data_IF_026287124798
#
_entry.id   IF_026287124798
#
_cell.length_a   1.000
_cell.length_b   1.000
_cell.length_c   1.000
_cell.angle_alpha   90.00
_cell.angle_beta   90.00
_cell.angle_gamma   90.00
#
_symmetry.space_group_name_H-M   'P 1'
#
loop_
_entity.id
_entity.type
_entity.pdbx_description
1 polymer ?
#
# COMPACT_ATOMS: atom_id res chain seq x y z
N UNK A 1 -0.77 5.28 14.11
CA UNK A 1 -0.10 5.29 12.50
C UNK A 1 -1.09 4.62 11.81
N UNK A 2 -1.77 3.30 11.95
CA UNK A 2 -3.06 2.53 11.48
C UNK A 2 -4.17 4.28 11.23
N UNK A 3 -4.76 4.51 12.18
CA UNK A 3 -5.63 5.60 12.10
C UNK A 3 -5.52 6.69 10.88
N UNK A 4 -4.40 6.93 10.63
CA UNK A 4 -4.20 8.08 10.27
C UNK A 4 -3.77 7.65 8.83
N UNK A 5 -3.32 6.35 8.37
CA UNK A 5 -3.34 5.83 7.21
C UNK A 5 -4.95 5.31 6.50
N UNK A 6 -5.52 5.03 7.60
CA UNK A 6 -7.23 4.97 7.69
C UNK A 6 -7.73 6.29 7.01
N UNK A 7 -7.72 6.79 8.05
CA UNK A 7 -8.22 8.36 7.71
C UNK A 7 -8.11 8.66 6.23
N UNK A 8 -6.69 8.69 5.97
CA UNK A 8 -6.37 9.74 4.35
C UNK A 8 -6.86 8.42 3.28
N UNK A 9 -6.71 7.03 3.78
CA UNK A 9 -7.57 6.47 2.63
C UNK A 9 -9.04 7.04 2.79
N UNK A 10 -9.48 6.85 3.21
CA UNK A 10 -11.28 7.00 3.87
C UNK A 10 -11.58 7.97 2.77
N UNK A 11 -10.44 9.10 2.90
CA UNK A 11 -11.28 10.50 2.27
C UNK A 11 -10.82 10.32 0.77
N UNK A 12 -10.23 9.20 0.08
CA UNK A 12 -10.46 8.92 -1.50
C UNK A 12 -9.53 10.00 -2.14
N UNK A 13 -8.30 10.66 -1.62
CA UNK A 13 -7.38 11.69 -1.88
C UNK A 13 -6.35 11.25 -2.06
N UNK A 14 -5.58 10.81 -3.32
CA UNK A 14 -4.36 10.49 -3.26
C UNK A 14 -3.32 11.16 -2.77
N UNK A 15 -3.53 12.77 -3.13
CA UNK A 15 -1.93 13.70 -2.52
C UNK A 15 -2.30 13.22 -1.59
N UNK A 16 -3.32 13.33 -0.60
CA UNK A 16 -2.85 13.29 1.19
C UNK A 16 -2.45 11.70 1.79
N UNK A 17 -2.41 10.95 0.65
CA UNK A 17 -2.22 9.33 1.17
C UNK A 17 -0.31 9.69 0.63
N UNK A 18 -0.45 10.24 -0.22
CA UNK A 18 0.97 10.30 -0.79
C UNK A 18 1.93 11.25 0.28
N UNK A 19 1.10 12.61 0.60
CA UNK A 19 1.47 12.89 1.95
C UNK A 19 2.36 12.58 2.99
N UNK A 20 1.36 11.45 3.56
CA UNK A 20 1.70 10.18 4.69
C UNK A 20 3.09 9.46 4.21
N UNK A 21 2.92 9.45 2.88
CA UNK A 21 4.32 8.16 2.48
C UNK A 21 5.12 9.09 2.58
N UNK A 22 5.23 10.19 2.08
CA UNK A 22 6.46 10.96 1.98
C UNK A 22 6.54 11.36 3.40
N UNK A 23 6.48 11.88 4.03
CA UNK A 23 6.18 12.26 5.60
C UNK A 23 6.78 10.74 6.73
N UNK A 24 6.52 9.31 6.14
CA UNK A 24 6.40 8.34 7.16
C UNK A 24 7.40 7.65 5.69
N UNK A 25 8.81 7.44 6.39
CA UNK A 25 9.64 6.17 5.51
C UNK A 25 8.97 5.28 5.73
N UNK A 26 8.99 4.27 4.26
CA UNK A 26 8.49 2.91 4.69
C UNK A 26 9.47 1.43 4.90
N UNK A 27 10.94 2.31 5.44
CA UNK A 27 11.98 0.66 6.18
C UNK A 27 11.53 1.46 7.21
N UNK A 28 10.82 2.45 8.11
CA UNK A 28 10.62 3.03 9.33
C UNK A 28 9.23 2.31 9.89
N UNK A 29 8.38 2.62 8.70
CA UNK A 29 6.68 2.27 9.19
C UNK A 29 6.88 0.52 8.74
N UNK A 30 7.44 0.13 8.53
CA UNK A 30 7.05 -1.92 8.13
C UNK A 30 8.24 -2.09 9.16
N UNK A 31 9.55 -1.87 9.36
CA UNK A 31 10.10 -2.43 10.56
C UNK A 31 9.53 -2.80 11.80
N UNK A 32 8.68 -2.04 12.28
CA UNK A 32 7.55 -2.15 13.38
C UNK A 32 7.13 -3.58 13.53
N UNK A 33 7.69 -4.67 14.25
CA UNK A 33 6.63 -5.95 14.30
C UNK A 33 5.51 -6.57 15.52
N UNK A 34 4.81 -6.41 15.24
CA UNK A 34 3.67 -6.88 14.90
C UNK A 34 3.79 -5.36 13.67
N UNK A 35 3.34 -5.57 12.29
CA UNK A 35 2.96 -4.60 11.26
C UNK A 35 1.67 -3.71 11.74
N UNK A 36 2.54 -2.27 12.12
CA UNK A 36 1.69 -1.33 12.45
C UNK A 36 0.28 -0.96 11.69
N UNK A 37 0.21 -1.49 10.31
CA UNK A 37 -0.62 -1.57 9.59
C UNK A 37 -1.73 -2.56 9.39
N UNK A 38 -3.39 -2.49 9.51
CA UNK A 38 -3.72 -3.95 9.72
C UNK A 38 -4.47 -3.74 7.75
N UNK A 39 -4.21 -5.18 7.99
CA UNK A 39 -5.02 -5.90 6.20
C UNK A 39 -5.53 -4.47 5.56
N UNK A 40 -6.60 -4.59 5.72
CA UNK A 40 -7.62 -3.53 5.37
C UNK A 40 -7.14 -2.50 4.62
N UNK A 41 -6.20 -2.06 5.78
CA UNK A 41 -5.38 -0.38 5.25
C UNK A 41 -4.14 -0.66 4.46
N UNK A 42 -3.24 -2.01 4.52
CA UNK A 42 -2.71 -2.30 3.77
C UNK A 42 -2.75 -2.66 2.22
N UNK A 43 -4.25 -3.65 2.06
CA UNK A 43 -5.11 -3.67 0.60
C UNK A 43 -5.47 -1.96 -0.38
N UNK A 44 -6.07 -0.95 0.61
CA UNK A 44 -6.25 0.29 0.43
C UNK A 44 -5.13 0.82 0.05
N UNK A 45 -4.30 1.05 0.24
CA UNK A 45 -2.66 1.40 0.26
C UNK A 45 -2.25 0.88 -0.73
N UNK A 46 -2.13 -0.36 -1.33
CA UNK A 46 -2.01 -0.83 -2.07
C UNK A 46 -2.41 -0.69 -3.72
N UNK A 47 -4.09 -0.61 -3.36
CA UNK A 47 -4.95 -0.32 -4.31
C UNK A 47 -4.70 1.27 -4.67
N UNK A 48 -5.08 2.45 -3.41
CA UNK A 48 -4.30 3.62 -4.05
C UNK A 48 -3.27 4.04 -4.94
N UNK A 49 -2.20 3.44 -4.16
CA UNK A 49 -0.94 3.97 -4.97
C UNK A 49 -0.55 2.98 -6.17
N UNK A 50 -1.28 1.72 -6.44
CA UNK A 50 -1.12 1.12 -7.87
C UNK A 50 -2.25 1.84 -8.64
N UNK A 51 -3.30 3.27 -8.37
CA UNK A 51 -4.07 3.26 -9.45
C UNK A 51 -3.22 4.27 -10.40
N UNK A 52 -2.71 5.26 -9.77
CA UNK A 52 -1.61 6.01 -10.80
C UNK A 52 -0.28 5.85 -10.60
N UNK A 53 0.73 5.23 -11.27
CA UNK A 53 2.26 4.92 -11.06
C UNK A 53 2.89 5.79 -12.07
N UNK A 54 1.97 6.70 -12.40
CA UNK A 54 2.92 8.39 -13.14
C UNK A 54 3.79 8.81 -12.61
N UNK A 55 3.38 9.07 -11.44
CA UNK A 55 3.98 9.67 -10.73
C UNK A 55 4.83 9.25 -9.20
N UNK A 56 5.79 9.80 -8.89
CA UNK A 56 5.99 9.40 -7.40
C UNK A 56 6.31 8.10 -7.39
N UNK A 57 7.51 7.40 -8.19
CA UNK A 57 7.49 5.94 -8.46
C UNK A 57 7.89 5.40 -7.48
N UNK A 58 8.90 5.55 -7.51
CA UNK A 58 10.35 4.70 -5.95
C UNK A 58 9.50 4.93 -4.74
N UNK A 59 8.95 5.97 -4.60
CA UNK A 59 8.26 5.54 -2.92
C UNK A 59 7.10 4.67 -3.42
N UNK A 60 5.74 4.79 -4.32
CA UNK A 60 4.89 3.87 -4.55
C UNK A 60 5.48 2.65 -4.55
N UNK A 61 6.24 2.45 -5.68
CA UNK A 61 6.66 1.27 -5.20
C UNK A 61 7.59 0.49 -4.09
N UNK A 62 7.99 1.26 -3.13
CA UNK A 62 9.16 0.77 -1.77
C UNK A 62 7.42 0.68 -1.39
N UNK A 63 6.42 1.71 -1.16
CA UNK A 63 5.55 1.22 0.08
C UNK A 63 4.84 0.12 -0.16
N UNK A 64 4.62 -0.27 -1.67
CA UNK A 64 3.46 -1.19 -2.33
C UNK A 64 4.67 -2.59 -2.41
N UNK A 65 5.97 -2.39 -1.85
CA UNK A 65 6.95 -3.81 -1.68
C UNK A 65 6.86 -4.40 -0.61
N UNK A 66 7.18 -3.03 0.27
CA UNK A 66 7.10 -3.36 1.87
C UNK A 66 5.52 -3.66 2.60
N UNK A 67 4.30 -3.12 2.10
CA UNK A 67 2.78 -3.62 2.08
C UNK A 67 2.65 -5.24 1.89
N UNK A 68 3.14 -5.66 0.92
CA UNK A 68 3.21 -6.69 0.29
C UNK A 68 4.11 -7.87 1.19
N UNK A 69 4.85 -7.79 1.79
CA UNK A 69 5.66 -8.02 2.75
C UNK A 69 5.17 -8.49 4.51
N UNK A 70 3.98 -7.39 4.62
CA UNK A 70 3.05 -7.64 5.76
C UNK A 70 2.09 -8.05 5.47
N UNK A 71 2.09 -8.37 4.56
CA UNK A 71 0.40 -9.17 4.58
C UNK A 71 0.18 -10.45 4.60
N UNK A 72 -0.87 -11.13 5.18
CA UNK A 72 -0.65 -12.61 5.59
C UNK A 72 -0.98 -13.24 4.69
N UNK A 73 -0.67 -13.59 3.33
CA UNK A 73 -0.84 -14.69 2.51
C UNK A 73 -1.55 -15.97 3.04
N UNK A 74 -1.58 -16.24 4.32
CA UNK A 74 -2.18 -17.72 4.43
C UNK A 74 -3.81 -17.40 4.57
N UNK A 75 -4.22 -16.52 4.31
CA UNK A 75 -5.78 -16.69 3.87
C UNK A 75 -6.17 -16.05 2.18
N UNK A 76 -7.34 -17.44 1.46
CA UNK A 76 -7.33 -17.43 0.26
C UNK A 76 -8.05 -16.07 -0.14
N UNK A 77 -8.57 -15.03 0.56
CA UNK A 77 -9.06 -14.08 0.55
C UNK A 77 -8.46 -12.61 -0.41
N UNK A 78 -7.07 -12.60 0.39
CA UNK A 78 -5.89 -12.00 0.45
C UNK A 78 -5.68 -11.95 -0.60
N UNK A 79 -4.90 -13.27 -1.12
CA UNK A 79 -4.33 -13.83 -2.15
C UNK A 79 -4.85 -13.42 -3.33
N UNK A 80 -6.59 -13.90 -3.65
CA UNK A 80 -7.46 -13.69 -4.99
C UNK A 80 -7.21 -12.11 -5.14
N UNK A 81 -7.56 -11.22 -4.37
CA UNK A 81 -7.15 -9.93 -4.24
C UNK A 81 -6.10 -9.67 -4.70
N UNK A 82 -5.11 -9.72 -4.26
CA UNK A 82 -3.72 -9.74 -4.89
C UNK A 82 -3.46 -10.07 -5.77
N UNK A 83 -3.99 -11.40 -6.67
CA UNK A 83 -3.71 -11.78 -7.76
C UNK A 83 -4.01 -10.84 -8.94
N UNK A 84 -5.25 -10.04 -8.93
CA UNK A 84 -6.09 -9.11 -9.19
C UNK A 84 -4.84 -7.96 -9.67
N UNK A 85 -4.57 -7.31 -8.13
CA UNK A 85 -4.11 -6.12 -8.31
C UNK A 85 -2.64 -6.00 -8.84
N UNK A 86 -1.85 -7.64 -8.45
CA UNK A 86 -0.32 -7.17 -9.42
C UNK A 86 -0.84 -7.59 -11.10
N UNK A 87 -1.37 -8.11 -11.33
CA UNK A 87 -1.59 -8.64 -12.95
C UNK A 87 -1.90 -7.41 -13.38
N UNK A 88 -3.09 -6.44 -12.99
CA UNK A 88 -3.07 -4.56 -13.29
C UNK A 88 -1.82 -4.05 -12.60
N UNK A 89 -1.10 -4.20 -11.94
CA UNK A 89 0.35 -3.19 -11.82
C UNK A 89 1.31 -3.91 -12.99
N UNK A 90 1.16 -5.38 -13.28
CA UNK A 90 2.63 -5.75 -14.13
C UNK A 90 2.19 -4.89 -15.92
N UNK A 91 0.78 -4.66 -15.93
CA UNK A 91 0.14 -4.23 -17.01
C UNK A 91 0.37 -2.53 -17.32
N UNK A 92 0.76 -2.30 -16.00
CA UNK A 92 0.90 -0.64 -16.21
C UNK A 92 2.43 -0.12 -15.97
N UNK A 93 3.48 -0.78 -15.82
CA UNK A 93 4.75 -1.29 -15.79
C UNK A 93 5.81 -1.39 -17.43
N UNK A 94 4.66 -1.89 -18.30
CA UNK A 94 5.15 -1.37 -20.09
C UNK A 94 5.16 -0.30 -20.71
#
# INVERSE_FOLDING_TARGET
LNQAFEFALSASDLNLVLYLCENVRPAELFSIQPCPLQTPVLLSLIQQLAADLNTQQELKYSYIREALICLDLSHPSVRDYLQTVLIDLSKKIK
#
